data_IF_177643506240
#
_entry.id   IF_177643506240
#
_cell.length_a   1.000
_cell.length_b   1.000
_cell.length_c   1.000
_cell.angle_alpha   90.00
_cell.angle_beta   90.00
_cell.angle_gamma   90.00
#
_symmetry.space_group_name_H-M   'P 1'
#
loop_
_entity.id
_entity.type
_entity.pdbx_description
1 polymer ?
#
# COMPACT_ATOMS: atom_id res chain seq x y z
N UNK A 1 -5.03 -12.97 6.79
CA UNK A 1 -5.69 -14.16 6.06
C UNK A 1 -5.26 -13.73 4.58
N UNK A 2 -6.47 -12.53 4.08
CA UNK A 2 -6.40 -12.01 3.01
C UNK A 2 -5.32 -12.05 1.99
N UNK A 3 -4.06 -10.79 2.84
CA UNK A 3 -2.94 -10.57 2.01
C UNK A 3 -2.07 -12.09 1.39
N UNK A 4 -2.02 -13.22 2.48
CA UNK A 4 -1.37 -14.27 1.99
C UNK A 4 -2.31 -14.85 1.15
N UNK A 5 -3.60 -14.57 0.87
CA UNK A 5 -4.67 -15.93 -0.61
C UNK A 5 -3.62 -14.71 -1.47
N UNK A 6 -3.90 -13.42 -1.79
CA UNK A 6 -3.69 -12.68 -3.13
C UNK A 6 -2.31 -12.76 -3.34
N UNK A 7 -1.18 -13.09 -2.09
CA UNK A 7 0.17 -13.27 -2.17
C UNK A 7 0.27 -14.83 -3.15
N UNK A 8 -0.12 -15.58 -2.44
CA UNK A 8 -0.10 -16.93 -3.08
C UNK A 8 -0.60 -17.00 -4.29
N UNK A 9 -1.86 -16.61 -4.65
CA UNK A 9 -2.59 -15.96 -6.37
C UNK A 9 -1.61 -15.74 -7.09
N UNK A 10 -0.82 -14.39 -6.85
CA UNK A 10 -0.07 -13.91 -7.84
C UNK A 10 1.30 -14.61 -8.04
N UNK A 11 1.63 -15.65 -7.37
CA UNK A 11 2.84 -16.27 -7.36
C UNK A 11 2.25 -17.68 -8.41
N UNK A 12 1.21 -18.20 -8.27
CA UNK A 12 0.87 -19.12 -8.73
C UNK A 12 0.19 -18.73 -10.10
N UNK A 13 -0.11 -17.80 -10.71
CA UNK A 13 -0.31 -17.48 -11.58
C UNK A 13 0.73 -16.75 -12.51
N UNK A 14 2.02 -16.64 -11.91
CA UNK A 14 2.88 -16.36 -12.82
C UNK A 14 4.31 -17.69 -12.46
N UNK A 15 4.04 -19.06 -12.01
CA UNK A 15 4.99 -19.97 -11.73
C UNK A 15 5.23 -20.50 -12.85
N UNK A 16 5.18 -20.23 -14.15
CA UNK A 16 5.97 -20.52 -15.21
C UNK A 16 7.38 -19.79 -15.38
N UNK A 17 6.70 -18.33 -15.56
CA UNK A 17 8.06 -17.52 -15.71
C UNK A 17 8.95 -17.61 -14.67
N UNK A 18 8.78 -18.17 -13.09
CA UNK A 18 9.84 -17.72 -12.25
C UNK A 18 10.50 -19.13 -11.89
N UNK A 19 10.14 -20.09 -11.94
CA UNK A 19 10.61 -21.51 -12.58
C UNK A 19 11.39 -21.53 -14.03
N UNK A 20 11.23 -20.80 -15.10
CA UNK A 20 12.50 -20.04 -16.27
C UNK A 20 13.19 -19.26 -15.47
N UNK A 21 12.97 -18.54 -14.32
CA UNK A 21 14.40 -17.49 -14.09
C UNK A 21 15.11 -18.70 -13.33
N UNK A 22 14.40 -19.56 -12.37
CA UNK A 22 15.40 -20.48 -11.24
C UNK A 22 16.20 -21.11 -12.23
N UNK A 23 15.61 -21.53 -13.45
CA UNK A 23 16.89 -22.38 -14.49
C UNK A 23 17.88 -21.50 -15.43
N UNK A 24 17.41 -20.57 -15.07
CA UNK A 24 18.40 -19.52 -15.99
C UNK A 24 19.56 -18.71 -14.51
N UNK A 25 18.97 -18.98 -13.32
CA UNK A 25 19.78 -18.20 -12.47
C UNK A 25 20.49 -19.46 -11.94
N UNK A 26 20.02 -21.01 -12.32
CA UNK A 26 20.97 -22.14 -11.86
C UNK A 26 22.00 -22.21 -13.32
N UNK A 27 22.01 -21.68 -14.44
CA UNK A 27 22.97 -21.39 -15.41
C UNK A 27 22.94 -22.44 -16.96
N UNK A 28 21.39 -23.23 -16.93
CA UNK A 28 21.18 -24.29 -17.48
C UNK A 28 20.47 -23.45 -18.72
N UNK A 29 20.42 -22.22 -18.90
CA UNK A 29 19.69 -21.70 -20.01
C UNK A 29 20.39 -20.65 -20.79
N UNK A 30 20.27 -20.49 -22.09
CA UNK A 30 20.57 -19.05 -22.65
C UNK A 30 19.62 -18.08 -23.62
N UNK A 31 19.77 -16.96 -23.15
CA UNK A 31 18.93 -15.72 -23.75
C UNK A 31 17.55 -15.90 -24.09
N UNK A 32 16.96 -15.94 -23.54
CA UNK A 32 15.63 -15.09 -24.01
C UNK A 32 14.33 -14.66 -23.13
N UNK A 33 15.36 -13.72 -22.58
CA UNK A 33 14.86 -12.61 -21.59
C UNK A 33 13.82 -11.63 -21.08
N UNK A 34 13.48 -11.25 -22.51
CA UNK A 34 12.84 -9.41 -22.96
C UNK A 34 11.35 -9.73 -22.13
N UNK A 35 10.39 -11.08 -22.64
CA UNK A 35 9.32 -10.95 -21.76
C UNK A 35 8.90 -11.34 -20.79
N UNK A 36 9.68 -12.55 -20.59
CA UNK A 36 9.43 -13.01 -18.95
C UNK A 36 9.86 -11.72 -18.08
N UNK A 37 11.21 -11.23 -18.18
CA UNK A 37 11.73 -10.52 -17.65
C UNK A 37 10.44 -8.87 -17.21
N UNK A 38 9.70 -8.58 -18.58
CA UNK A 38 8.34 -7.84 -18.25
C UNK A 38 7.42 -8.36 -17.09
N UNK A 39 7.23 -9.38 -17.24
CA UNK A 39 5.98 -10.44 -16.86
C UNK A 39 6.71 -10.36 -15.35
N UNK A 40 7.92 -10.73 -14.54
CA UNK A 40 8.41 -10.65 -13.47
C UNK A 40 8.43 -8.85 -12.94
N UNK A 41 8.46 -8.30 -13.72
CA UNK A 41 8.64 -6.78 -12.97
C UNK A 41 7.12 -6.39 -13.04
N UNK A 42 6.17 -7.34 -13.68
CA UNK A 42 4.52 -6.52 -13.55
C UNK A 42 4.25 -7.45 -11.96
N UNK A 43 4.87 -8.71 -12.10
CA UNK A 43 4.54 -9.73 -10.48
C UNK A 43 4.87 -8.81 -9.50
N UNK A 44 6.47 -8.62 -9.43
CA UNK A 44 7.03 -7.54 -8.51
C UNK A 44 5.91 -6.58 -8.24
N UNK A 45 5.24 -5.34 -8.66
CA UNK A 45 4.92 -4.41 -8.86
C UNK A 45 3.07 -4.55 -7.83
N UNK A 46 2.59 -6.45 -8.48
CA UNK A 46 1.56 -6.67 -7.93
C UNK A 46 1.44 -7.29 -5.88
N UNK A 47 3.13 -7.83 -6.16
CA UNK A 47 3.53 -8.52 -4.78
C UNK A 47 3.01 -7.15 -3.79
N UNK A 48 4.10 -6.38 -4.24
CA UNK A 48 4.23 -4.68 -3.43
C UNK A 48 2.70 -4.23 -3.20
N UNK A 49 1.80 -4.36 -4.06
CA UNK A 49 0.33 -3.93 -4.18
C UNK A 49 -0.16 -4.81 -2.44
N UNK A 50 0.34 -6.30 -3.14
CA UNK A 50 -0.22 -7.18 -1.75
C UNK A 50 -0.05 -6.79 -0.69
N UNK A 51 1.56 -6.99 -0.59
CA UNK A 51 2.10 -6.23 1.11
C UNK A 51 1.43 -5.34 1.52
N UNK A 52 0.83 -4.38 1.06
CA UNK A 52 0.41 -2.71 1.59
C UNK A 52 -1.37 -2.85 1.74
N UNK A 53 -1.80 -3.33 1.03
CA UNK A 53 -3.47 -3.93 1.24
C UNK A 53 -4.01 -4.59 0.28
N UNK A 54 -5.09 -5.00 0.70
CA UNK A 54 -6.04 -6.40 -0.90
C UNK A 54 -6.68 -5.20 -1.47
N UNK A 55 -7.27 -4.49 -0.95
CA UNK A 55 -8.23 -3.45 -1.85
C UNK A 55 -7.20 -3.08 -2.55
N UNK A 56 -6.34 -2.89 -2.98
CA UNK A 56 -5.38 -2.52 -4.14
C UNK A 56 -5.89 -3.31 -5.25
N UNK A 57 -6.25 -4.68 -5.26
CA UNK A 57 -6.92 -5.39 -6.14
C UNK A 57 -8.41 -4.99 -6.63
N UNK A 58 -8.51 -5.07 -7.95
CA UNK A 58 -10.42 -5.11 -7.83
C UNK A 58 -10.76 -5.81 -7.90
N UNK A 59 -12.13 -5.85 -7.02
CA UNK A 59 -13.11 -7.09 -6.37
C UNK A 59 -12.02 -7.52 -5.14
N UNK A 60 -11.46 -7.24 -4.58
CA UNK A 60 -11.05 -7.01 -3.13
C UNK A 60 -12.10 -6.73 -2.16
N UNK A 61 -12.39 -5.67 -2.57
CA UNK A 61 -13.09 -5.03 -1.60
C UNK A 61 -14.34 -5.53 -0.58
N UNK A 62 -14.47 -5.52 0.13
CA UNK A 62 -15.55 -6.41 1.19
C UNK A 62 -17.19 -5.72 0.75
N UNK A 63 -17.69 -6.61 0.66
CA UNK A 63 -19.49 -6.94 0.48
C UNK A 63 -20.23 -5.93 1.50
N UNK A 64 -19.25 -6.43 3.05
CA UNK A 64 -20.27 -5.39 3.32
C UNK A 64 -19.63 -4.16 3.90
N UNK A 65 -20.14 -3.26 4.16
CA UNK A 65 -20.09 -1.72 4.98
C UNK A 65 -19.59 -1.67 6.53
N UNK A 66 -18.52 -3.02 6.99
CA UNK A 66 -18.24 -2.83 7.96
C UNK A 66 -16.72 -2.41 8.18
N UNK A 67 -16.44 -0.78 9.11
CA UNK A 67 -15.43 -0.15 9.04
C UNK A 67 -14.28 -1.04 8.80
N UNK A 68 -14.24 -1.74 10.19
CA UNK A 68 -13.16 -2.75 10.69
C UNK A 68 -12.56 -3.54 9.94
N UNK A 69 -12.88 -3.77 8.95
CA UNK A 69 -12.84 -5.18 8.42
C UNK A 69 -11.05 -4.47 7.15
N UNK A 70 -11.18 -2.86 7.39
CA UNK A 70 -10.02 -2.00 6.42
C UNK A 70 -8.76 -2.66 6.93
N UNK A 71 -9.45 -2.10 8.35
CA UNK A 71 -7.96 -2.35 9.44
C UNK A 71 -7.66 -3.98 9.23
N UNK A 72 -8.75 -5.03 9.41
CA UNK A 72 -8.42 -6.50 9.28
C UNK A 72 -7.45 -6.95 8.17
N UNK A 73 -8.33 -6.37 7.10
CA UNK A 73 -7.89 -7.13 5.53
C UNK A 73 -5.83 -7.08 5.72
N UNK A 74 -5.42 -5.86 6.68
CA UNK A 74 -3.56 -5.71 5.87
C UNK A 74 -3.15 -5.32 7.18
N UNK A 75 -2.20 -6.50 7.49
CA UNK A 75 -1.02 -6.89 8.65
C UNK A 75 -0.53 -5.04 8.89
N UNK A 76 -0.27 -4.51 7.64
CA UNK A 76 0.33 -3.12 8.01
C UNK A 76 -0.10 -2.02 8.50
N UNK A 77 -1.90 -1.83 8.41
CA UNK A 77 -3.07 -0.98 9.19
C UNK A 77 -3.28 -1.58 10.31
N UNK A 78 -3.29 -3.20 10.71
CA UNK A 78 -2.78 -3.33 12.47
C UNK A 78 -2.38 -2.70 13.11
N UNK A 79 -0.49 -2.85 12.58
CA UNK A 79 0.17 -1.93 13.24
C UNK A 79 0.16 -0.62 13.35
N UNK A 80 -0.44 -0.18 12.33
CA UNK A 80 -0.11 1.55 12.13
C UNK A 80 -1.46 2.00 13.09
N UNK A 81 -2.63 1.15 13.50
CA UNK A 81 -3.62 1.63 13.85
C UNK A 81 -3.19 1.86 15.78
N UNK A 82 -2.76 0.62 15.73
CA UNK A 82 -1.93 0.80 17.40
C UNK A 82 -0.61 1.57 17.79
N UNK A 83 -0.19 1.86 16.29
CA UNK A 83 1.09 2.91 16.47
C UNK A 83 0.29 4.53 16.75
N UNK A 84 -0.48 4.81 16.06
CA UNK A 84 -1.14 5.59 16.11
C UNK A 84 -1.88 6.29 17.09
N UNK A 85 -2.71 5.06 17.85
CA UNK A 85 -3.46 5.38 19.13
C UNK A 85 -1.98 5.75 20.09
N UNK A 86 -1.13 5.19 20.08
CA UNK A 86 -0.45 5.44 21.21
C UNK A 86 0.91 6.81 21.16
N UNK A 87 0.93 7.21 19.54
CA UNK A 87 1.77 8.90 19.20
C UNK A 87 0.51 9.76 19.35
N UNK A 88 -0.89 9.47 19.14
CA UNK A 88 -1.78 10.78 19.50
C UNK A 88 -2.08 10.84 20.81
N UNK A 89 -1.92 9.94 21.62
CA UNK A 89 -2.10 9.72 23.38
C UNK A 89 -0.82 10.58 24.17
N UNK A 90 0.37 10.87 23.10
CA UNK A 90 1.78 11.44 23.34
C UNK A 90 1.54 12.82 22.67
N UNK A 91 0.79 13.21 21.91
CA UNK A 91 0.37 14.43 21.80
C UNK A 91 1.89 13.99 20.42
N UNK A 92 2.27 13.57 19.88
CA UNK A 92 2.77 13.32 18.30
C UNK A 92 2.05 13.63 16.95
N UNK A 93 2.74 14.13 16.19
CA UNK A 93 2.45 14.49 14.56
C UNK A 93 2.80 13.46 13.80
N UNK A 94 2.48 13.05 12.71
CA UNK A 94 2.90 11.92 12.03
C UNK A 94 2.21 12.22 10.67
N UNK A 95 3.76 12.23 9.89
CA UNK A 95 3.25 12.01 8.34
C UNK A 95 3.80 10.94 7.34
N UNK A 96 2.83 10.58 6.94
CA UNK A 96 2.92 9.25 6.37
C UNK A 96 3.38 9.48 4.81
N UNK A 97 4.21 8.34 4.40
CA UNK A 97 4.51 7.91 2.88
C UNK A 97 3.95 6.66 2.21
N UNK A 98 3.64 7.10 1.04
CA UNK A 98 3.30 5.78 0.45
C UNK A 98 3.55 6.15 -1.37
N UNK A 99 4.21 5.12 -1.83
CA UNK A 99 4.45 4.88 -3.46
C UNK A 99 3.29 4.80 -4.28
N UNK A 100 2.39 4.37 -3.53
CA UNK A 100 1.22 4.42 -4.54
C UNK A 100 0.00 5.04 -4.15
N UNK A 101 -0.66 5.60 -5.17
CA UNK A 101 -1.70 7.07 -4.50
C UNK A 101 -2.79 6.43 -4.22
N UNK A 102 -3.45 5.10 -4.63
CA UNK A 102 -4.64 4.34 -4.51
C UNK A 102 -4.45 3.94 -2.75
N UNK A 103 -3.30 3.69 -2.64
CA UNK A 103 -3.12 3.03 -1.39
C UNK A 103 -3.04 4.51 -0.01
N UNK A 104 -2.76 5.74 -0.67
CA UNK A 104 -3.64 6.78 0.26
C UNK A 104 -4.72 7.10 0.29
N UNK A 105 -5.31 7.09 -0.76
CA UNK A 105 -7.18 6.72 -0.64
C UNK A 105 -7.35 6.01 0.69
N UNK A 106 -6.93 4.74 0.54
CA UNK A 106 -7.24 3.72 1.49
C UNK A 106 -6.34 4.24 2.49
N UNK A 107 -5.63 4.87 3.01
CA UNK A 107 -5.35 5.28 4.70
C UNK A 107 -5.94 6.42 4.62
N UNK A 108 -6.41 7.26 3.70
CA UNK A 108 -7.78 8.44 4.03
C UNK A 108 -9.36 7.62 4.69
N UNK A 109 -9.52 6.83 3.55
CA UNK A 109 -10.49 6.10 4.55
C UNK A 109 -10.45 5.90 5.71
N UNK A 110 -9.25 4.95 6.31
CA UNK A 110 -8.90 4.62 7.47
C UNK A 110 -8.55 5.72 8.47
N UNK A 111 -8.17 6.88 8.32
CA UNK A 111 -7.68 7.63 9.43
C UNK A 111 -8.94 8.47 9.56
N UNK A 112 -9.89 8.58 8.45
CA UNK A 112 -11.18 9.08 8.82
C UNK A 112 -12.26 8.52 9.43
N UNK A 113 -12.25 7.19 9.71
CA UNK A 113 -13.14 5.69 10.42
C UNK A 113 -12.37 6.36 11.53
N UNK A 114 -11.15 6.64 12.05
CA UNK A 114 -10.26 7.16 13.34
C UNK A 114 -10.92 8.05 13.91
N UNK A 115 -11.27 9.04 13.06
CA UNK A 115 -11.54 10.20 13.62
C UNK A 115 -10.47 11.15 13.41
N UNK A 116 -8.80 10.92 12.64
CA UNK A 116 -8.26 12.09 12.73
C UNK A 116 -8.25 13.07 11.94
N UNK A 117 -7.41 14.35 12.29
CA UNK A 117 -7.00 15.40 11.54
C UNK A 117 -6.08 15.04 9.98
N UNK A 118 -6.48 15.48 9.25
CA UNK A 118 -4.86 15.03 8.49
C UNK A 118 -5.10 16.36 7.01
N UNK A 119 -3.79 16.10 6.51
CA UNK A 119 -3.94 16.78 5.01
C UNK A 119 -2.72 15.80 4.13
N UNK A 120 -3.38 16.08 3.04
CA UNK A 120 -3.24 15.00 1.75
C UNK A 120 -2.44 15.64 0.84
N UNK A 121 -1.08 14.91 0.51
CA UNK A 121 -0.03 15.81 -0.72
C UNK A 121 0.04 14.89 -1.81
N UNK A 122 -0.23 14.86 -2.77
CA UNK A 122 0.39 13.90 -3.90
C UNK A 122 0.67 14.61 -5.12
N UNK A 123 0.81 13.71 -6.37
CA UNK A 123 1.27 14.08 -7.02
C UNK A 123 0.20 15.17 -8.27
N UNK A 124 -1.07 15.35 -7.92
CA UNK A 124 -2.09 16.11 -8.29
C UNK A 124 -2.47 17.53 -7.71
N UNK A 125 -2.04 17.80 -6.11
CA UNK A 125 -2.15 18.74 -5.40
C UNK A 125 -0.91 19.91 -5.98
N UNK A 126 -2.18 20.84 -6.50
CA UNK A 126 -1.74 22.40 -6.81
C UNK A 126 -0.22 23.05 -6.02
N UNK A 127 0.82 22.94 -6.67
CA UNK A 127 1.64 23.65 -5.62
C UNK A 127 1.28 25.09 -4.75
N UNK A 128 0.01 26.30 -4.77
CA UNK A 128 0.04 26.61 -3.88
C UNK A 128 -0.93 26.05 -3.09
N UNK A 129 -1.51 25.33 -3.10
CA UNK A 129 -2.28 24.54 -2.26
C UNK A 129 -1.42 23.63 -1.11
N UNK A 130 -0.71 22.98 -1.83
CA UNK A 130 0.65 22.37 -1.04
C UNK A 130 1.49 23.08 -0.19
N UNK A 131 1.64 24.05 -0.91
CA UNK A 131 2.13 24.75 0.27
C UNK A 131 0.96 26.04 1.54
N UNK A 132 0.27 26.12 1.21
CA UNK A 132 -0.60 26.36 2.15
C UNK A 132 -0.69 25.33 3.38
N UNK A 133 -1.16 24.07 2.97
CA UNK A 133 -1.46 22.72 3.41
C UNK A 133 0.34 22.40 4.28
N UNK A 134 1.19 22.72 3.91
CA UNK A 134 2.43 22.56 4.59
C UNK A 134 2.18 23.34 5.48
N UNK A 135 1.85 24.94 5.41
CA UNK A 135 2.25 25.69 6.53
C UNK A 135 1.17 25.18 7.23
N UNK A 136 -0.25 25.01 6.96
CA UNK A 136 -0.98 24.89 8.20
C UNK A 136 -0.71 23.81 8.90
N UNK A 137 -0.03 22.49 8.29
CA UNK A 137 0.39 21.65 9.34
C UNK A 137 1.61 22.15 10.13
N UNK A 138 2.57 22.71 9.60
CA UNK A 138 3.18 23.44 10.67
C UNK A 138 2.83 24.31 11.25
N UNK A 139 1.90 24.94 11.59
CA UNK A 139 1.72 26.00 12.41
C UNK A 139 1.77 25.62 14.04
N UNK A 140 2.07 26.45 14.55
CA UNK A 140 2.12 26.32 15.94
C UNK A 140 0.18 26.14 16.77
N UNK A 141 0.61 24.67 17.36
CA UNK A 141 -0.57 23.91 18.37
C UNK A 141 -1.68 23.45 17.01
N UNK A 142 -1.35 23.30 15.72
CA UNK A 142 -1.94 22.68 14.77
C UNK A 142 -2.33 21.58 15.28
N UNK A 143 -3.51 20.41 14.86
CA UNK A 143 -4.10 19.63 15.36
C UNK A 143 -3.69 18.16 15.40
#
# INVERSE_FOLDING_TARGET
QMQTFWYRKLLLQQRTALTRLEEDIAGNTKESGGEDSKKLQHLVVHLRKACNHPYLFSGAEPETDEPEEIIDASGKLKVLDGLLQRLKAKGHRVVLFSQFTRMLDILEDFIALKGYTYARLDGQTNRVQRSVDIAAFNRPESP
#
